data_IF_033669680577
#
_entry.id   IF_033669680577
#
_cell.length_a   1.000
_cell.length_b   1.000
_cell.length_c   1.000
_cell.angle_alpha   90.00
_cell.angle_beta   90.00
_cell.angle_gamma   90.00
#
_symmetry.space_group_name_H-M   'P 1'
#
loop_
_entity.id
_entity.type
_entity.pdbx_description
1 polymer ?
#
# COMPACT_ATOMS: atom_id res chain seq x y z
N UNK A 1 -6.30 0.79 3.62
CA UNK A 1 -6.56 1.39 5.33
C UNK A 1 -7.44 -0.23 6.02
N UNK A 2 -7.96 -1.09 6.07
CA UNK A 2 -8.40 -2.10 6.46
C UNK A 2 -7.56 -2.74 7.00
N UNK A 3 -6.51 -3.47 6.26
CA UNK A 3 -5.75 -4.49 6.98
C UNK A 3 -4.38 -3.47 8.01
N UNK A 4 -4.09 -2.24 7.96
CA UNK A 4 -3.73 -1.63 9.15
C UNK A 4 -4.06 -1.48 9.90
N UNK A 5 -5.69 -1.30 10.03
CA UNK A 5 -6.23 -1.68 11.34
C UNK A 5 -6.17 -2.95 12.19
N UNK A 6 -6.49 -3.82 11.20
CA UNK A 6 -6.14 -5.17 11.79
C UNK A 6 -4.61 -5.67 12.22
N UNK A 7 -3.60 -4.87 11.63
CA UNK A 7 -2.17 -4.97 12.50
C UNK A 7 -1.82 -4.15 13.42
N UNK A 8 -3.07 -2.95 13.87
CA UNK A 8 -2.92 -2.44 15.00
C UNK A 8 -1.94 -2.77 16.58
N UNK A 9 -2.74 -4.01 16.50
CA UNK A 9 -2.27 -4.49 17.50
C UNK A 9 -0.83 -5.33 17.62
N UNK A 10 0.41 -5.36 16.89
CA UNK A 10 1.49 -5.59 16.58
C UNK A 10 1.85 -4.97 16.02
N UNK A 11 1.29 -3.12 15.46
CA UNK A 11 2.48 -2.37 15.39
C UNK A 11 2.81 -1.38 16.48
N UNK A 12 1.75 -1.00 17.78
CA UNK A 12 1.91 0.00 18.52
C UNK A 12 3.17 -0.24 19.56
N UNK A 13 3.72 -0.98 19.72
CA UNK A 13 5.02 -1.23 20.17
C UNK A 13 6.10 -2.22 19.72
N UNK A 14 7.27 -1.87 19.67
CA UNK A 14 8.47 -2.81 19.16
C UNK A 14 9.10 -3.82 20.06
N UNK A 15 8.32 -3.63 21.59
CA UNK A 15 8.71 -4.57 21.97
C UNK A 15 7.73 -5.74 22.89
N UNK A 16 6.25 -4.99 22.47
CA UNK A 16 4.71 -5.49 23.09
C UNK A 16 4.24 -6.90 21.91
N UNK A 17 4.73 -6.62 21.03
CA UNK A 17 4.25 -7.50 19.98
C UNK A 17 4.59 -9.14 20.20
N UNK A 18 5.79 -9.11 20.80
CA UNK A 18 5.83 -10.62 21.34
C UNK A 18 4.90 -11.39 22.15
N UNK A 19 4.34 -10.52 22.90
CA UNK A 19 3.55 -11.42 23.56
C UNK A 19 1.63 -11.52 22.85
N UNK A 20 1.76 -10.04 22.49
CA UNK A 20 0.43 -10.17 22.02
C UNK A 20 -0.13 -10.94 19.85
N UNK A 21 1.24 -11.01 19.09
CA UNK A 21 0.94 -11.34 18.45
C UNK A 21 0.27 -13.07 17.98
N UNK A 22 1.01 -13.61 18.87
CA UNK A 22 0.76 -15.21 18.77
C UNK A 22 -0.54 -15.26 19.04
N UNK A 23 -1.70 -14.52 20.29
CA UNK A 23 -2.84 -14.47 20.52
C UNK A 23 -4.14 -14.11 19.45
N UNK A 24 -3.47 -13.38 18.15
CA UNK A 24 -4.15 -12.78 16.78
C UNK A 24 -3.71 -13.54 15.98
N UNK A 25 -3.09 -14.78 15.63
CA UNK A 25 -2.66 -15.24 14.43
C UNK A 25 -3.37 -15.20 13.58
N UNK A 26 -4.27 -15.48 13.17
CA UNK A 26 -5.43 -15.72 12.31
C UNK A 26 -5.53 -14.59 11.97
N UNK A 27 -5.67 -13.32 12.77
CA UNK A 27 -5.85 -12.45 12.29
C UNK A 27 -4.83 -11.13 11.50
N UNK A 28 -3.78 -11.75 11.88
CA UNK A 28 -2.62 -11.52 11.08
C UNK A 28 -2.15 -11.90 9.91
N UNK A 29 -2.59 -13.77 10.31
CA UNK A 29 -2.60 -14.23 8.40
C UNK A 29 -3.27 -13.39 7.68
N UNK A 30 -4.86 -13.64 8.21
CA UNK A 30 -5.87 -12.32 7.19
C UNK A 30 -5.56 -11.41 7.01
N UNK A 31 -4.78 -10.45 7.70
CA UNK A 31 -4.42 -8.97 7.31
C UNK A 31 -3.64 -9.44 5.75
N UNK A 32 -2.58 -9.87 6.30
CA UNK A 32 -1.81 -10.56 4.72
C UNK A 32 -1.78 -10.81 3.81
N UNK A 33 -3.29 -11.54 3.88
CA UNK A 33 -3.92 -12.44 2.37
C UNK A 33 -4.38 -11.05 1.66
N UNK A 34 -5.57 -10.27 2.78
CA UNK A 34 -5.81 -8.95 2.15
C UNK A 34 -4.71 -8.33 1.75
N UNK A 35 -3.63 -7.91 2.07
CA UNK A 35 -2.68 -7.17 1.55
C UNK A 35 -1.90 -7.87 0.30
N UNK A 36 -2.06 -9.41 -0.03
CA UNK A 36 -1.83 -9.83 -1.44
C UNK A 36 -2.57 -9.42 -2.56
N UNK A 37 -4.28 -9.62 -1.45
CA UNK A 37 -5.17 -9.40 -2.40
C UNK A 37 -5.60 -8.02 -3.15
N UNK A 38 -5.39 -6.94 -2.78
CA UNK A 38 -5.07 -5.72 -2.31
C UNK A 38 -3.98 -5.48 -3.30
N UNK A 39 -2.62 -5.40 -3.49
CA UNK A 39 -1.76 -5.51 -4.67
C UNK A 39 -2.34 -6.31 -5.89
N UNK A 40 -2.88 -7.75 -5.54
CA UNK A 40 -2.86 -8.21 -6.94
C UNK A 40 -3.99 -7.41 -7.42
N UNK A 41 -5.10 -6.63 -6.95
CA UNK A 41 -6.41 -6.11 -7.13
C UNK A 41 -5.27 -4.40 -7.81
N UNK A 42 -4.71 -3.92 -7.18
CA UNK A 42 -3.67 -2.79 -8.13
C UNK A 42 -3.17 -3.05 -9.12
N UNK A 43 -2.76 -4.31 -9.53
CA UNK A 43 -2.07 -4.69 -11.05
C UNK A 43 -3.10 -4.77 -11.75
N UNK A 44 -4.03 -5.47 -11.30
CA UNK A 44 -5.62 -5.59 -12.24
C UNK A 44 -5.85 -4.19 -12.67
N UNK A 45 -5.60 -2.84 -11.97
CA UNK A 45 -6.06 -1.21 -12.36
C UNK A 45 -5.15 -1.20 -13.24
N UNK A 46 -4.13 -1.43 -13.09
CA UNK A 46 -2.99 -1.03 -14.01
C UNK A 46 -2.79 -1.25 -14.93
N UNK A 47 -3.47 -3.18 -15.67
CA UNK A 47 -3.94 -3.89 -16.88
C UNK A 47 -5.14 -3.11 -17.48
N UNK A 48 -6.25 -2.83 -16.48
CA UNK A 48 -7.42 -2.09 -17.04
C UNK A 48 -7.04 -0.70 -17.54
N UNK A 49 -6.80 -0.35 -16.99
CA UNK A 49 -5.78 0.91 -17.51
C UNK A 49 -5.00 1.51 -18.64
N UNK A 50 -4.27 0.01 -19.37
CA UNK A 50 -3.38 -0.16 -20.27
C UNK A 50 -4.03 0.58 -21.18
N UNK A 51 -4.86 0.43 -22.03
CA UNK A 51 -5.55 0.49 -23.20
C UNK A 51 -6.20 1.50 -23.33
N UNK A 52 -6.49 2.22 -22.01
CA UNK A 52 -7.03 3.80 -21.74
C UNK A 52 -5.36 4.60 -22.39
N UNK A 53 -4.54 4.24 -21.65
CA UNK A 53 -3.11 5.04 -21.53
C UNK A 53 -2.57 4.93 -22.55
N UNK A 54 -2.14 3.70 -23.12
CA UNK A 54 -1.65 3.12 -24.27
C UNK A 54 -1.77 3.94 -25.78
N UNK A 55 -3.35 4.54 -25.65
CA UNK A 55 -3.80 5.74 -26.62
C UNK A 55 -2.86 6.81 -27.24
N UNK A 56 -2.36 7.32 -25.78
CA UNK A 56 -2.15 9.13 -25.68
C UNK A 56 -0.50 8.39 -25.86
N UNK A 57 0.18 7.28 -24.74
CA UNK A 57 1.43 7.19 -24.34
C UNK A 57 1.19 6.00 -24.04
N UNK A 58 2.23 5.34 -24.44
CA UNK A 58 2.92 3.24 -24.67
C UNK A 58 3.56 3.31 -23.34
N UNK A 59 4.74 4.85 -23.19
CA UNK A 59 5.50 4.81 -22.35
C UNK A 59 5.39 4.32 -21.47
N UNK A 60 4.05 5.37 -20.99
CA UNK A 60 3.23 5.95 -19.37
C UNK A 60 2.57 4.68 -19.12
N UNK A 61 2.14 4.17 -20.20
CA UNK A 61 1.14 2.85 -19.71
C UNK A 61 2.03 1.44 -19.01
N UNK A 62 3.23 1.25 -19.88
CA UNK A 62 4.42 0.75 -19.34
C UNK A 62 4.66 0.65 -17.84
N UNK A 63 5.18 2.27 -17.92
CA UNK A 63 5.68 2.65 -16.01
C UNK A 63 4.81 2.37 -15.48
N UNK A 64 3.28 2.40 -15.38
CA UNK A 64 1.94 2.02 -14.77
C UNK A 64 2.07 1.02 -14.17
N UNK A 65 2.12 -0.31 -15.20
CA UNK A 65 2.19 -1.30 -15.32
C UNK A 65 3.50 -1.96 -14.37
N UNK A 66 4.77 -1.25 -14.79
CA UNK A 66 6.32 -1.89 -14.33
C UNK A 66 6.20 -1.34 -12.86
N UNK A 67 5.46 -0.16 -12.45
CA UNK A 67 5.61 0.52 -10.94
C UNK A 67 4.41 -0.50 -10.61
N UNK A 68 3.48 -1.14 -10.65
CA UNK A 68 2.65 -1.96 -10.01
C UNK A 68 3.07 -3.53 -9.89
N UNK A 69 3.85 -3.71 -10.32
CA UNK A 69 4.91 -5.31 -10.38
C UNK A 69 6.11 -4.69 -9.04
N UNK A 70 6.87 -3.59 -9.33
CA UNK A 70 7.43 -2.85 -8.28
C UNK A 70 7.45 -2.91 -6.68
N UNK A 71 5.24 -2.16 -6.87
CA UNK A 71 5.01 -2.25 -5.56
C UNK A 71 4.83 -3.43 -4.96
N UNK A 72 4.39 -4.71 -6.08
CA UNK A 72 3.45 -5.83 -5.43
C UNK A 72 4.76 -6.48 -5.07
N UNK A 73 6.22 -6.60 -5.24
CA UNK A 73 7.30 -6.89 -4.98
C UNK A 73 7.69 -6.39 -3.64
N UNK A 74 8.06 -5.56 -3.10
CA UNK A 74 8.32 -4.43 -2.26
C UNK A 74 7.06 -4.63 -0.95
N UNK A 75 5.85 -4.60 -1.39
CA UNK A 75 4.42 -5.28 -0.78
C UNK A 75 5.17 -6.71 0.40
N UNK A 76 5.60 -7.51 -0.60
CA UNK A 76 5.59 -9.10 -0.63
C UNK A 76 6.58 -9.35 0.62
N UNK A 77 8.08 -8.33 0.32
CA UNK A 77 9.04 -8.18 1.10
C UNK A 77 8.33 -7.62 2.69
N UNK A 78 7.87 -6.79 2.89
CA UNK A 78 7.16 -6.12 3.96
C UNK A 78 6.09 -7.36 4.62
N UNK A 79 5.50 -7.70 3.66
CA UNK A 79 4.49 -8.75 4.32
C UNK A 79 5.24 -10.33 4.86
N UNK A 80 6.86 -10.62 4.39
CA UNK A 80 7.40 -11.50 4.91
C UNK A 80 8.03 -11.04 5.92
N UNK A 81 8.02 -10.04 6.39
CA UNK A 81 8.72 -9.48 7.65
C UNK A 81 7.79 -9.58 9.03
N UNK A 82 5.93 -9.55 8.65
CA UNK A 82 5.08 -9.45 9.11
C UNK A 82 4.99 -10.65 9.95
N UNK A 83 5.07 -12.06 8.85
CA UNK A 83 4.78 -13.23 9.23
C UNK A 83 6.18 -13.52 9.97
N UNK A 84 7.46 -13.27 9.55
CA UNK A 84 8.44 -13.32 10.84
C UNK A 84 8.46 -12.85 12.11
N UNK A 85 7.89 -11.55 12.23
CA UNK A 85 7.04 -11.16 13.63
C UNK A 85 6.24 -11.87 14.18
N UNK A 86 5.20 -12.57 13.70
CA UNK A 86 4.58 -13.72 14.21
C UNK A 86 4.93 -15.02 14.49
N UNK A 87 6.06 -15.30 13.63
CA UNK A 87 6.81 -16.37 13.59
C UNK A 87 7.62 -16.53 15.16
N UNK A 88 8.34 -15.24 15.14
CA UNK A 88 8.97 -15.07 16.79
C UNK A 88 7.82 -15.03 17.58
N UNK A 89 6.79 -14.08 17.66
CA UNK A 89 5.75 -14.55 19.31
C UNK A 89 5.53 -15.64 19.21
N UNK A 90 5.26 -16.63 18.10
CA UNK A 90 5.07 -17.79 18.48
C UNK A 90 5.76 -18.83 19.02
N UNK A 91 7.35 -18.79 19.15
CA UNK A 91 8.26 -19.51 19.48
C UNK A 91 8.79 -18.83 20.82
N UNK A 92 8.12 -17.43 21.03
CA UNK A 92 8.18 -16.70 22.65
C UNK A 92 7.52 -17.63 23.38
N UNK A 93 6.10 -17.97 22.62
CA UNK A 93 5.22 -18.18 23.93
C UNK A 93 5.49 -19.33 24.35
N UNK A 94 5.79 -20.83 23.17
CA UNK A 94 6.01 -21.64 22.95
C UNK A 94 7.58 -22.45 24.04
N UNK A 95 9.01 -21.63 24.23
CA UNK A 95 9.56 -21.57 25.08
C UNK A 95 9.35 -20.72 26.62
N UNK A 96 7.93 -20.52 26.96
CA UNK A 96 7.11 -20.16 27.87
C UNK A 96 7.89 -18.72 28.63
N UNK A 97 8.31 -17.97 28.04
CA UNK A 97 8.40 -16.25 28.36
C UNK A 97 9.81 -15.66 28.64
N UNK A 98 10.07 -15.02 29.21
CA UNK A 98 10.77 -13.69 28.85
C UNK A 98 12.37 -14.15 28.70
N UNK A 99 13.05 -13.75 27.82
CA UNK A 99 14.58 -14.47 27.49
C UNK A 99 15.31 -13.04 26.85
N UNK A 100 16.02 -12.37 27.35
CA UNK A 100 16.95 -10.97 27.17
C UNK A 100 17.39 -11.50 25.27
N UNK A 101 17.39 -12.66 24.82
CA UNK A 101 17.75 -12.96 23.37
C UNK A 101 16.80 -12.76 22.46
N UNK A 102 14.87 -13.00 23.02
CA UNK A 102 14.18 -12.91 22.58
C UNK A 102 13.93 -11.29 22.02
N UNK A 103 14.40 -10.27 23.21
CA UNK A 103 14.13 -8.90 23.08
C UNK A 103 14.66 -8.72 22.25
N UNK A 104 15.73 -8.71 22.26
CA UNK A 104 16.88 -8.44 20.93
C UNK A 104 16.75 -9.02 19.24
N UNK A 105 16.44 -9.96 19.03
CA UNK A 105 15.43 -10.63 18.28
C UNK A 105 14.24 -9.79 17.60
N UNK A 106 13.22 -9.19 18.54
CA UNK A 106 12.38 -8.53 18.48
C UNK A 106 12.43 -7.01 17.92
N UNK A 107 13.91 -6.89 18.61
CA UNK A 107 13.84 -5.12 18.30
C UNK A 107 14.46 -5.63 16.60
N UNK A 108 15.73 -6.70 16.28
CA UNK A 108 15.75 -6.54 14.99
C UNK A 108 14.89 -6.81 14.10
N UNK A 109 14.16 -7.59 14.43
CA UNK A 109 13.17 -8.20 13.09
C UNK A 109 11.93 -6.81 13.22
N UNK A 110 11.80 -5.99 14.01
CA UNK A 110 10.81 -4.62 14.24
C UNK A 110 11.55 -3.82 13.62
N UNK A 111 12.66 -3.73 13.71
CA UNK A 111 13.66 -2.65 12.82
C UNK A 111 13.90 -2.73 11.03
N UNK A 112 13.80 -4.27 10.52
CA UNK A 112 14.21 -4.36 9.26
C UNK A 112 12.28 -4.25 8.80
N UNK A 113 11.30 -4.82 9.38
CA UNK A 113 10.36 -4.70 8.97
C UNK A 113 9.79 -3.46 8.81
N UNK A 114 10.63 -2.10 9.77
CA UNK A 114 10.08 -0.80 9.81
C UNK A 114 10.61 -0.19 8.12
N UNK A 115 11.86 -0.51 8.36
CA UNK A 115 12.71 -0.04 6.70
C UNK A 115 11.82 -0.65 5.74
N UNK A 116 11.54 -2.21 5.69
CA UNK A 116 10.62 -2.31 4.30
C UNK A 116 9.38 -1.32 4.45
N UNK A 117 8.64 -1.43 5.22
CA UNK A 117 7.52 -0.35 5.57
C UNK A 117 7.97 0.55 4.54
N UNK A 118 8.98 1.97 4.92
CA UNK A 118 9.04 2.73 4.57
C UNK A 118 9.51 2.70 2.86
N UNK A 119 10.02 1.92 2.72
CA UNK A 119 10.28 1.31 1.32
C UNK A 119 9.24 1.54 0.58
N UNK A 120 8.31 0.42 0.87
CA UNK A 120 7.19 -0.05 0.62
C UNK A 120 6.23 1.28 0.24
N UNK A 121 5.72 2.01 1.42
CA UNK A 121 5.47 3.47 1.67
C UNK A 121 5.84 4.29 -0.07
N UNK A 122 6.77 4.69 -0.10
CA UNK A 122 7.93 5.23 -0.96
C UNK A 122 7.07 4.85 -2.51
N UNK A 123 7.45 3.56 -2.49
CA UNK A 123 6.76 2.76 -3.89
C UNK A 123 5.50 2.67 -4.22
N UNK A 124 4.96 3.24 -3.25
CA UNK A 124 2.99 3.04 -3.35
C UNK A 124 2.68 4.44 -3.89
N UNK A 125 3.77 5.87 -3.37
CA UNK A 125 3.41 7.02 -3.38
C UNK A 125 3.89 7.23 -5.05
N UNK A 126 5.14 6.87 -5.27
CA UNK A 126 5.45 6.29 -6.62
C UNK A 126 4.41 6.22 -7.76
N UNK A 127 3.94 5.44 -7.49
CA UNK A 127 2.87 4.40 -8.01
C UNK A 127 1.58 5.29 -8.40
N UNK A 128 1.26 5.90 -7.32
CA UNK A 128 -0.25 6.41 -7.37
C UNK A 128 0.20 7.95 -7.91
N UNK A 129 0.72 8.51 -7.70
CA UNK A 129 1.73 9.65 -8.01
C UNK A 129 1.54 9.58 -9.97
N UNK A 130 1.87 8.39 -10.36
CA UNK A 130 2.12 7.93 -11.99
C UNK A 130 0.68 7.69 -12.15
N UNK A 131 -0.14 7.44 -11.45
CA UNK A 131 -2.05 7.18 -11.58
C UNK A 131 -2.08 8.38 -11.79
N UNK A 132 -2.35 9.67 -10.58
CA UNK A 132 -2.89 11.01 -10.59
C UNK A 132 -2.54 11.62 -11.96
N UNK A 133 -1.18 11.80 -11.80
CA UNK A 133 -0.59 13.09 -13.29
C UNK A 133 -0.99 11.99 -14.58
N UNK A 134 -1.15 10.64 -14.95
CA UNK A 134 -1.88 10.11 -16.40
C UNK A 134 -3.45 10.70 -16.21
N UNK A 135 -4.45 10.74 -14.79
CA UNK A 135 -5.55 11.20 -14.67
C UNK A 135 -5.98 12.34 -14.78
N UNK A 136 -4.76 13.27 -14.81
CA UNK A 136 -4.73 14.56 -15.02
C UNK A 136 -4.64 15.01 -16.13
N UNK A 137 -3.72 14.33 -17.15
CA UNK A 137 -3.51 15.28 -18.46
C UNK A 137 -3.99 14.28 -19.56
N UNK A 138 -4.77 13.04 -19.35
CA UNK A 138 -5.89 12.45 -20.15
C UNK A 138 -7.30 13.05 -19.96
N UNK A 139 -7.96 13.78 -19.01
CA UNK A 139 -8.70 14.77 -18.44
C UNK A 139 -9.86 13.68 -18.64
N UNK A 140 -9.20 12.27 -18.13
CA UNK A 140 -10.28 10.55 -17.45
C UNK A 140 -11.19 11.32 -16.69
N UNK A 141 -10.59 12.13 -15.90
CA UNK A 141 -11.42 12.08 -14.54
C UNK A 141 -11.70 14.09 -14.14
N UNK A 142 -12.82 14.48 -13.80
CA UNK A 142 -12.69 16.01 -12.89
C UNK A 142 -10.97 16.45 -12.58
N UNK A 143 -10.34 17.73 -13.21
CA UNK A 143 -9.22 18.34 -13.08
C UNK A 143 -8.79 18.97 -11.37
N UNK A 144 -10.15 18.92 -10.95
CA UNK A 144 -9.99 19.29 -9.78
C UNK A 144 -9.50 17.74 -8.82
N UNK A 145 -10.69 16.67 -9.18
CA UNK A 145 -10.34 15.64 -8.26
C UNK A 145 -8.80 15.26 -8.81
N UNK A 146 -8.13 15.31 -9.48
CA UNK A 146 -6.97 14.53 -9.67
C UNK A 146 -5.92 15.42 -9.25
N UNK A 147 -6.21 16.95 -9.19
CA UNK A 147 -5.24 17.90 -8.45
C UNK A 147 -5.12 17.71 -7.19
N UNK A 148 -6.45 17.58 -6.83
CA UNK A 148 -6.77 17.05 -5.30
C UNK A 148 -5.62 16.02 -4.76
N UNK A 149 -5.93 14.83 -5.27
CA UNK A 149 -5.18 13.43 -5.27
C UNK A 149 -3.79 13.45 -5.56
N UNK A 150 -3.18 14.15 -6.38
CA UNK A 150 -1.82 14.99 -6.32
C UNK A 150 -1.10 15.32 -5.10
N UNK A 151 -1.86 16.77 -5.03
CA UNK A 151 -1.85 17.34 -3.89
C UNK A 151 -1.56 16.17 -2.30
N UNK A 152 -2.25 15.51 -2.38
CA UNK A 152 -2.35 14.66 -1.12
C UNK A 152 -1.01 13.41 -1.14
N UNK A 153 -0.96 13.13 -2.46
CA UNK A 153 0.16 12.17 -2.76
C UNK A 153 1.53 13.05 -2.35
N UNK A 154 1.73 14.30 -2.03
CA UNK A 154 3.27 14.95 -2.53
C UNK A 154 3.25 15.34 -1.01
N UNK A 155 2.02 15.57 -0.06
CA UNK A 155 1.93 15.41 1.39
C UNK A 155 2.04 14.77 1.93
N UNK A 156 2.03 13.27 1.71
CA UNK A 156 1.76 11.78 2.15
C UNK A 156 3.42 11.62 1.64
N UNK A 157 4.16 11.61 0.42
CA UNK A 157 5.61 11.33 0.33
C UNK A 157 6.02 12.40 1.37
N UNK A 158 6.58 13.35 1.27
CA UNK A 158 7.32 14.55 2.11
C UNK A 158 6.65 13.49 3.79
N UNK A 159 5.88 13.67 4.32
CA UNK A 159 5.81 13.04 5.71
C UNK A 159 6.32 11.61 5.92
N UNK A 160 6.83 11.20 4.88
CA UNK A 160 7.21 9.43 5.30
C UNK A 160 8.80 10.06 5.44
N UNK A 161 9.64 10.74 4.82
CA UNK A 161 11.00 10.68 5.16
C UNK A 161 10.98 11.75 6.97
N UNK A 162 10.43 12.46 7.42
CA UNK A 162 9.81 13.47 8.09
C UNK A 162 10.31 11.94 9.29
N UNK A 163 9.07 11.52 9.37
CA UNK A 163 9.00 10.20 10.13
C UNK A 163 10.24 9.32 10.24
N UNK A 164 11.18 8.75 8.83
CA UNK A 164 11.63 7.94 8.98
C UNK A 164 13.14 8.44 9.92
N UNK A 165 13.33 9.70 9.60
CA UNK A 165 14.34 10.59 9.94
C UNK A 165 14.62 11.18 11.34
N UNK A 166 13.27 12.32 11.57
CA UNK A 166 13.10 13.00 12.73
C UNK A 166 12.25 12.65 13.86
N UNK A 167 11.83 10.79 13.73
CA UNK A 167 10.71 10.49 14.82
C UNK A 167 9.57 11.31 14.49
N UNK A 168 9.26 11.73 14.16
CA UNK A 168 7.48 12.62 13.55
C UNK A 168 6.62 11.44 12.87
N UNK A 169 5.51 11.03 14.06
CA UNK A 169 4.68 10.40 13.99
C UNK A 169 3.55 11.25 13.05
N UNK A 170 3.71 11.59 11.58
CA UNK A 170 2.38 12.72 10.87
C UNK A 170 2.24 11.71 9.51
N UNK A 171 3.02 10.80 9.64
CA UNK A 171 2.44 9.38 8.40
C UNK A 171 0.53 9.27 8.25
N UNK A 172 0.97 8.85 9.49
CA UNK A 172 -0.80 8.19 9.69
C UNK A 172 -1.73 9.23 9.39
N UNK A 173 -1.58 10.37 10.20
CA UNK A 173 -2.29 11.63 9.64
C UNK A 173 -2.60 12.41 8.61
N UNK A 174 -1.52 12.48 7.76
CA UNK A 174 -1.08 12.64 6.50
C UNK A 174 -1.51 11.69 5.23
N UNK A 175 -1.92 10.29 5.83
CA UNK A 175 -2.43 9.14 4.95
C UNK A 175 -4.12 8.78 4.50
N UNK A 176 -4.75 10.01 5.67
CA UNK A 176 -6.37 10.18 5.78
C UNK A 176 -7.08 10.86 4.15
N UNK A 177 -6.55 12.02 4.23
CA UNK A 177 -6.60 13.06 2.88
C UNK A 177 -6.29 12.28 1.68
N UNK A 178 -5.30 11.25 1.42
CA UNK A 178 -4.62 10.80 0.78
C UNK A 178 -6.05 9.00 0.59
N UNK A 179 -6.25 8.63 1.61
CA UNK A 179 -7.72 7.73 1.78
C UNK A 179 -8.95 8.46 1.26
N UNK A 180 -9.14 10.03 1.53
CA UNK A 180 -10.43 10.25 0.47
C UNK A 180 -9.97 10.54 -0.60
N UNK A 181 -9.48 11.28 -0.99
CA UNK A 181 -8.44 10.96 -2.61
C UNK A 181 -9.16 10.05 -3.34
N UNK A 182 -8.60 8.63 -3.02
CA UNK A 182 -9.20 7.61 -3.15
C UNK A 182 -10.36 7.44 -3.33
N UNK A 183 -11.36 7.18 -1.97
CA UNK A 183 -12.62 7.32 -2.22
C UNK A 183 -13.49 7.72 -2.90
N UNK A 184 -12.73 9.66 -3.03
CA UNK A 184 -13.73 10.00 -4.20
C UNK A 184 -13.05 10.04 -5.11
N UNK A 185 -12.15 8.91 -5.96
CA UNK A 185 -11.98 8.81 -7.25
C UNK A 185 -12.36 7.48 -7.71
N UNK A 186 -12.52 6.34 -6.77
CA UNK A 186 -13.62 5.00 -6.54
C UNK A 186 -15.15 5.53 -7.18
N UNK A 187 -15.81 6.46 -6.12
CA UNK A 187 -17.05 6.59 -6.51
C UNK A 187 -17.21 7.41 -7.35
N UNK A 188 -16.56 8.31 -8.31
CA UNK A 188 -16.66 8.75 -9.36
C UNK A 188 -16.29 8.21 -10.47
N UNK A 189 -15.78 6.78 -10.26
CA UNK A 189 -15.59 5.67 -11.94
C UNK A 189 -16.58 5.21 -11.80
N UNK A 190 -17.31 4.66 -10.40
CA UNK A 190 -18.91 3.40 -10.14
C UNK A 190 -19.30 4.93 -10.74
N UNK A 191 -20.05 5.84 -10.22
CA UNK A 191 -20.93 6.75 -10.52
C UNK A 191 -20.83 6.64 -12.27
N UNK A 192 -19.87 6.98 -12.76
CA UNK A 192 -19.69 7.30 -14.57
C UNK A 192 -19.93 6.11 -15.58
N UNK A 193 -19.20 4.93 -15.24
CA UNK A 193 -19.17 4.05 -15.46
C UNK A 193 -17.88 3.80 -17.13
N UNK A 194 -17.22 3.04 -17.07
CA UNK A 194 -16.55 2.97 -18.42
C UNK A 194 -17.55 2.74 -19.50
N UNK A 195 -17.63 4.53 -19.91
CA UNK A 195 -18.23 4.22 -21.73
C UNK A 195 -17.54 2.79 -22.41
N UNK A 196 -17.93 1.90 -22.63
CA UNK A 196 -17.89 0.96 -23.44
C UNK A 196 -18.09 1.62 -24.66
N UNK A 197 -17.17 2.13 -25.22
CA UNK A 197 -17.05 2.44 -26.78
C UNK A 197 -16.43 0.97 -27.23
N UNK A 198 -17.54 0.05 -27.51
CA UNK A 198 -18.00 -0.74 -28.34
C UNK A 198 -18.23 -0.16 -29.78
N UNK A 199 -17.05 0.13 -30.18
CA UNK A 199 -16.95 0.17 -32.11
C UNK A 199 -16.99 -1.00 -32.01
N UNK A 200 -18.06 -1.59 -33.06
CA UNK A 200 -18.27 -2.00 -34.04
C UNK A 200 -17.72 -2.86 -34.90
N UNK A 201 -17.62 -4.16 -34.37
CA UNK A 201 -16.70 -5.44 -35.47
C UNK A 201 -18.09 -5.82 -35.72
N UNK A 202 -18.80 -4.91 -36.31
CA UNK A 202 -20.20 -5.54 -36.97
C UNK A 202 -20.54 -4.78 -38.41
N UNK A 203 -19.06 -4.32 -39.05
CA UNK A 203 -19.53 -3.74 -40.63
C UNK A 203 -18.13 -4.56 -40.98
N UNK A 204 -17.82 -5.46 -41.83
CA UNK A 204 -17.66 -6.61 -42.91
C UNK A 204 -18.20 -7.67 -43.12
#
# INVERSE_FOLDING_TARGET
>A
MVPFVLLHLVTTAPRDYLANAAGSSLQIKVAVFLLFANCALTIGIAIAAWPLFRQYSEAMALWLVAASVIMFTVQAVDNAHILSMLSLSQQYVHSGGPDELFQTLAALVGSTRRWAHFTELLVIDAWIFLLYISLYRFAVVPRPLAVFGLLTVVLHFTAIPLRGFLGYSLVTPMGVPMGLSHLALALWMMAKGFKERLQSQSAL
#
